data_IF_393888295380
#
_entry.id   IF_393888295380
#
_cell.length_a   1.000
_cell.length_b   1.000
_cell.length_c   1.000
_cell.angle_alpha   90.00
_cell.angle_beta   90.00
_cell.angle_gamma   90.00
#
_symmetry.space_group_name_H-M   'P 1'
#
loop_
_entity.id
_entity.type
_entity.pdbx_description
1 polymer ?
#
# COMPACT_ATOMS: atom_id res chain seq x y z
N UNK A 1 12.44 15.79 -3.24
CA UNK A 1 11.55 15.31 -2.08
C UNK A 1 12.29 14.55 -0.92
N UNK A 2 12.73 14.85 0.20
CA UNK A 2 13.80 13.96 1.16
C UNK A 2 13.28 12.61 1.43
N UNK A 3 12.13 12.07 1.55
CA UNK A 3 11.82 11.28 2.75
C UNK A 3 11.99 9.87 1.64
N UNK A 4 11.52 8.66 2.17
CA UNK A 4 11.72 7.39 1.41
C UNK A 4 10.34 7.14 1.16
N UNK A 5 10.25 7.39 -0.43
CA UNK A 5 8.84 6.61 -1.30
C UNK A 5 8.85 5.20 -1.13
N UNK A 6 6.99 4.69 -0.43
CA UNK A 6 7.39 3.54 -1.05
C UNK A 6 5.58 3.40 -1.44
N UNK A 7 5.34 2.38 -2.30
CA UNK A 7 4.27 2.04 -2.84
C UNK A 7 3.72 1.23 -2.43
N UNK A 8 2.46 0.69 -2.16
CA UNK A 8 1.65 -0.31 -1.46
C UNK A 8 0.64 -0.99 -2.27
N UNK A 9 0.46 -1.95 -3.36
CA UNK A 9 -0.49 -2.28 -3.78
C UNK A 9 -1.70 -3.59 -3.84
N UNK A 10 -2.69 -3.04 -3.31
CA UNK A 10 -3.57 -4.00 -3.18
C UNK A 10 -4.32 -4.56 -4.71
N UNK A 11 -4.39 -5.66 -5.39
CA UNK A 11 -4.63 -6.46 -6.49
C UNK A 11 -5.60 -6.99 -6.50
N UNK A 12 -6.28 -6.77 -7.89
CA UNK A 12 -7.19 -7.44 -8.26
C UNK A 12 -7.33 -7.50 -9.83
N UNK A 13 -7.41 -8.98 -10.54
CA UNK A 13 -7.71 -9.22 -11.84
C UNK A 13 -8.80 -10.09 -11.99
N UNK A 14 -9.74 -9.00 -12.43
CA UNK A 14 -10.30 -10.09 -13.22
C UNK A 14 -11.70 -8.90 -13.65
N UNK A 15 -12.46 -9.64 -14.71
CA UNK A 15 -13.25 -8.58 -16.03
C UNK A 15 -14.77 -8.63 -15.82
N UNK A 16 -15.08 -8.96 -15.06
CA UNK A 16 -17.20 -9.32 -14.57
C UNK A 16 -17.43 -8.25 -14.25
N UNK A 17 -18.89 -7.53 -14.70
CA UNK A 17 -19.41 -6.22 -13.60
C UNK A 17 -19.81 -7.06 -12.43
N UNK A 18 -18.82 -5.75 -11.34
CA UNK A 18 -18.53 -6.21 -9.76
C UNK A 18 -17.13 -6.80 -9.44
N UNK A 19 -16.39 -7.01 -10.05
CA UNK A 19 -15.04 -7.02 -10.21
C UNK A 19 -14.48 -6.02 -8.24
N UNK A 20 -13.78 -6.73 -7.61
CA UNK A 20 -12.82 -6.14 -6.71
C UNK A 20 -11.65 -5.35 -7.37
N UNK A 21 -11.54 -3.97 -6.94
CA UNK A 21 -11.06 -2.88 -7.73
C UNK A 21 -8.81 -2.92 -7.37
N UNK A 22 -8.08 -2.65 -7.85
CA UNK A 22 -6.85 -2.36 -7.74
C UNK A 22 -6.64 -1.24 -6.87
N UNK A 23 -5.98 -0.89 -5.83
CA UNK A 23 -5.53 0.18 -4.78
C UNK A 23 -4.06 0.66 -4.93
N UNK A 24 -3.49 1.71 -5.29
CA UNK A 24 -2.16 2.32 -5.06
C UNK A 24 -2.22 3.17 -3.80
N UNK A 25 -1.55 2.95 -2.45
CA UNK A 25 -1.66 4.03 -1.59
C UNK A 25 0.24 4.42 -1.61
N UNK A 26 0.40 5.46 -2.07
CA UNK A 26 1.94 6.26 -1.98
C UNK A 26 2.25 6.68 -1.04
N UNK A 27 3.25 6.58 -0.30
CA UNK A 27 3.85 7.00 0.96
C UNK A 27 5.02 7.76 0.75
N UNK A 28 5.47 8.88 1.69
CA UNK A 28 6.70 9.50 1.79
C UNK A 28 7.03 9.52 3.43
N UNK A 29 8.17 8.31 3.35
CA UNK A 29 8.45 8.58 4.93
C UNK A 29 9.65 9.12 5.61
N UNK A 30 9.59 10.15 6.61
CA UNK A 30 10.69 11.27 6.85
C UNK A 30 10.88 10.63 8.60
N UNK A 31 11.79 10.10 8.61
CA UNK A 31 11.70 10.05 9.97
C UNK A 31 10.74 8.68 10.71
N UNK A 32 10.14 9.13 11.90
CA UNK A 32 9.23 8.40 12.19
C UNK A 32 7.61 8.20 11.27
N UNK A 33 7.31 9.94 10.70
CA UNK A 33 6.29 10.23 9.89
C UNK A 33 5.47 9.61 8.51
N UNK A 34 4.98 9.19 8.53
CA UNK A 34 4.35 8.77 7.35
C UNK A 34 2.92 9.53 6.83
N UNK A 35 3.32 10.00 5.62
CA UNK A 35 2.63 10.65 4.81
C UNK A 35 1.79 9.81 3.70
N UNK A 36 0.40 9.52 3.47
CA UNK A 36 0.17 9.16 2.54
C UNK A 36 -0.28 10.30 1.75
N UNK A 37 0.51 10.43 0.67
CA UNK A 37 0.50 11.55 -0.17
C UNK A 37 -0.24 11.47 -1.68
N UNK A 38 -0.49 9.86 -2.05
CA UNK A 38 -1.42 9.43 -3.59
C UNK A 38 -2.28 8.50 -2.58
N UNK A 39 -3.27 8.02 -3.38
CA UNK A 39 -4.45 7.18 -3.09
C UNK A 39 -4.94 7.15 -4.82
N UNK A 40 -4.56 5.94 -5.51
CA UNK A 40 -5.07 5.30 -7.17
C UNK A 40 -5.57 4.56 -6.34
N UNK A 41 -7.02 4.34 -7.59
CA UNK A 41 -8.11 3.58 -7.10
C UNK A 41 -8.60 2.91 -8.69
N UNK A 42 -8.27 1.98 -8.98
CA UNK A 42 -8.70 1.90 -10.32
C UNK A 42 -9.00 -0.02 -10.63
N UNK A 43 -9.73 -0.08 -11.70
CA UNK A 43 -10.67 -1.36 -12.24
C UNK A 43 -10.14 -1.65 -13.61
N UNK A 44 -8.86 -2.61 -13.39
CA UNK A 44 -7.44 -2.59 -14.84
C UNK A 44 -7.71 -4.11 -14.70
N UNK A 45 -7.96 -4.48 -16.34
CA UNK A 45 -7.16 -5.87 -16.63
C UNK A 45 -5.81 -5.98 -16.07
N UNK A 46 -5.39 -7.33 -16.71
CA UNK A 46 -3.70 -7.52 -15.94
C UNK A 46 -2.64 -6.36 -16.91
N UNK A 47 -3.37 -6.26 -18.25
CA UNK A 47 -2.01 -5.63 -18.83
C UNK A 47 -2.00 -4.10 -19.05
N UNK A 48 -3.24 -3.72 -18.33
CA UNK A 48 -3.59 -2.29 -18.07
C UNK A 48 -2.80 -2.14 -16.50
N UNK A 49 -3.28 -3.11 -15.86
CA UNK A 49 -2.43 -2.92 -14.83
C UNK A 49 -1.12 -2.70 -14.74
N UNK A 50 -0.34 -3.43 -15.37
CA UNK A 50 0.86 -3.65 -15.47
C UNK A 50 1.70 -2.04 -15.52
N UNK A 51 1.21 -1.89 -16.74
CA UNK A 51 1.31 -0.17 -17.36
C UNK A 51 1.14 1.04 -16.63
N UNK A 52 0.04 0.89 -15.04
CA UNK A 52 -0.13 1.42 -14.36
C UNK A 52 0.76 1.53 -13.20
N UNK A 53 0.93 0.57 -12.93
CA UNK A 53 2.22 0.19 -11.72
C UNK A 53 3.61 1.14 -12.24
N UNK A 54 3.93 0.40 -13.79
CA UNK A 54 5.02 0.91 -14.46
C UNK A 54 5.00 2.57 -13.83
N UNK A 55 3.88 3.15 -14.63
CA UNK A 55 3.79 4.55 -15.07
C UNK A 55 3.68 5.40 -13.08
N UNK A 56 3.07 4.64 -12.34
CA UNK A 56 2.92 5.15 -11.21
C UNK A 56 4.53 5.19 -10.65
N UNK A 57 5.32 4.19 -10.94
CA UNK A 57 6.47 3.66 -10.55
C UNK A 57 7.40 4.82 -10.61
N UNK A 58 7.51 5.33 -12.27
CA UNK A 58 7.55 6.32 -12.98
C UNK A 58 7.60 7.93 -12.19
N UNK A 59 6.50 7.59 -12.14
CA UNK A 59 6.07 9.15 -11.53
C UNK A 59 6.73 9.64 -10.25
N UNK A 60 7.00 8.30 -9.03
CA UNK A 60 7.21 8.84 -8.10
C UNK A 60 8.31 8.21 -7.63
N UNK A 61 8.93 7.47 -8.61
CA UNK A 61 10.42 7.22 -8.29
C UNK A 61 10.58 6.20 -6.94
N UNK A 62 9.62 5.45 -6.38
CA UNK A 62 9.80 4.51 -5.34
C UNK A 62 10.65 3.84 -4.91
N UNK A 63 11.04 3.68 -3.36
CA UNK A 63 12.37 3.01 -3.23
C UNK A 63 11.87 1.51 -2.70
N UNK A 64 10.55 1.44 -2.93
CA UNK A 64 9.80 -0.14 -2.56
C UNK A 64 8.26 0.07 -3.16
N UNK A 65 7.91 -0.68 -3.87
CA UNK A 65 6.57 -1.50 -4.48
C UNK A 65 6.26 -2.30 -3.79
N UNK A 66 5.66 -2.56 -2.64
CA UNK A 66 4.60 -3.50 -2.16
C UNK A 66 3.97 -4.22 -3.15
N UNK A 67 4.03 -5.33 -3.14
CA UNK A 67 2.64 -6.36 -3.77
C UNK A 67 2.38 -7.81 -3.11
N UNK A 68 0.97 -7.62 -3.00
CA UNK A 68 0.72 -8.91 -2.09
C UNK A 68 1.33 -10.14 -3.42
N UNK A 69 1.71 -11.01 -2.49
CA UNK A 69 2.21 -12.08 -3.88
C UNK A 69 0.57 -13.48 -3.12
N UNK A 70 -0.56 -13.35 -3.69
CA UNK A 70 -1.45 -13.90 -3.70
C UNK A 70 -1.71 -13.88 -5.04
N UNK A 71 -2.45 -14.58 -5.65
CA UNK A 71 -3.30 -14.89 -6.90
C UNK A 71 -2.70 -14.11 -8.13
N UNK A 72 -3.39 -12.78 -8.23
CA UNK A 72 -3.39 -12.07 -9.51
C UNK A 72 -2.20 -11.05 -9.41
N UNK A 73 -1.36 -10.78 -7.87
CA UNK A 73 0.15 -10.57 -7.95
C UNK A 73 1.35 -11.14 -8.24
N UNK A 74 0.80 -12.19 -8.17
CA UNK A 74 2.32 -13.28 -8.65
C UNK A 74 2.61 -12.82 -9.79
N UNK A 75 2.00 -12.98 -11.01
CA UNK A 75 2.53 -12.46 -12.27
C UNK A 75 2.90 -11.15 -12.43
N UNK A 76 2.34 -10.27 -11.86
CA UNK A 76 2.52 -8.94 -11.69
C UNK A 76 3.81 -9.10 -11.01
N UNK A 77 4.30 -9.19 -10.09
CA UNK A 77 5.19 -9.12 -9.32
C UNK A 77 6.67 -9.43 -10.51
N UNK A 78 5.96 -11.10 -11.17
CA UNK A 78 7.40 -11.45 -12.35
C UNK A 78 7.47 -10.64 -13.01
N UNK A 79 6.23 -10.04 -13.75
CA UNK A 79 6.59 -9.15 -14.90
C UNK A 79 7.29 -7.59 -14.84
N UNK A 80 6.73 -7.15 -12.88
CA UNK A 80 7.68 -5.88 -13.00
C UNK A 80 8.92 -5.61 -12.33
N UNK A 81 9.28 -7.03 -11.95
CA UNK A 81 10.88 -7.44 -11.59
C UNK A 81 12.07 -8.00 -12.58
N UNK A 82 11.21 -8.01 -14.14
CA UNK A 82 12.03 -7.69 -14.95
C UNK A 82 12.20 -6.59 -15.46
N UNK A 83 11.50 -5.27 -14.74
CA UNK A 83 11.78 -3.67 -15.09
C UNK A 83 12.97 -3.12 -14.24
N UNK A 84 13.96 -2.95 -14.71
CA UNK A 84 15.28 -3.24 -13.74
C UNK A 84 15.43 -1.84 -12.62
N UNK A 85 14.16 -0.93 -13.23
CA UNK A 85 14.41 0.32 -11.85
C UNK A 85 13.21 0.54 -11.28
N UNK A 86 12.26 -0.79 -11.30
CA UNK A 86 11.03 -0.68 -9.76
C UNK A 86 11.91 -2.08 -8.70
N UNK A 87 11.49 -1.52 -7.67
CA UNK A 87 12.23 -2.16 -6.32
C UNK A 87 10.61 -2.84 -5.70
N UNK A 88 10.48 -4.02 -6.36
CA UNK A 88 9.72 -4.84 -6.03
C UNK A 88 9.80 -5.93 -4.72
N UNK A 89 8.85 -5.68 -3.65
CA UNK A 89 8.97 -6.53 -2.31
C UNK A 89 7.48 -7.14 -2.79
N UNK A 90 7.59 -8.23 -2.43
CA UNK A 90 6.89 -9.54 -2.17
C UNK A 90 6.14 -9.48 -0.93
N UNK A 91 4.95 -8.88 -0.47
CA UNK A 91 4.41 -9.15 0.92
C UNK A 91 3.44 -10.38 1.14
N UNK A 92 3.40 -10.99 1.67
CA UNK A 92 2.29 -12.52 1.93
C UNK A 92 1.54 -11.39 3.40
N UNK A 93 0.75 -10.80 3.57
CA UNK A 93 -0.25 -11.05 4.32
C UNK A 93 -0.55 -12.09 5.46
N UNK A 94 -0.44 -11.42 6.86
CA UNK A 94 -0.60 -12.76 7.96
C UNK A 94 -1.87 -12.36 8.64
N UNK A 95 -2.98 -13.56 9.04
CA UNK A 95 -3.73 -12.90 9.82
C UNK A 95 -4.92 -12.55 9.10
N UNK A 96 -6.35 -12.22 9.48
CA UNK A 96 -7.42 -11.36 8.91
C UNK A 96 -7.25 -9.67 8.63
N UNK A 97 -8.07 -9.22 7.89
CA UNK A 97 -8.16 -8.07 7.72
C UNK A 97 -8.21 -6.94 8.70
N UNK A 98 -9.14 -7.29 9.67
CA UNK A 98 -9.19 -6.63 10.38
C UNK A 98 -8.30 -6.36 11.39
N UNK A 99 -7.92 -7.35 12.12
CA UNK A 99 -6.72 -8.06 12.80
C UNK A 99 -4.87 -6.97 12.17
N UNK A 100 -5.28 -7.26 10.90
CA UNK A 100 -4.17 -5.98 9.87
C UNK A 100 -4.25 -5.16 10.21
N UNK A 101 -5.37 -4.58 10.29
CA UNK A 101 -5.75 -2.91 10.48
C UNK A 101 -5.29 -2.51 11.93
N UNK A 102 -5.96 -3.31 12.82
CA UNK A 102 -6.05 -3.07 14.35
C UNK A 102 -4.36 -3.31 14.66
N UNK A 103 -3.56 -4.35 14.04
CA UNK A 103 -2.01 -4.05 14.65
C UNK A 103 -1.26 -2.37 14.37
N UNK A 104 -2.06 -1.62 13.05
CA UNK A 104 -1.59 -0.64 12.81
C UNK A 104 -1.66 0.63 13.18
N UNK A 105 -2.95 0.66 14.43
CA UNK A 105 -3.77 1.87 15.01
C UNK A 105 -2.92 2.40 16.12
N UNK A 106 -2.08 1.83 16.82
CA UNK A 106 -1.31 2.26 17.81
C UNK A 106 -0.26 3.72 17.09
N UNK A 107 0.07 3.59 15.55
CA UNK A 107 1.31 4.10 14.78
C UNK A 107 -0.03 5.42 14.28
N UNK A 108 -0.99 5.11 14.01
CA UNK A 108 -2.16 6.64 13.89
C UNK A 108 -2.34 6.85 15.29
N UNK A 109 -2.88 6.37 16.20
CA UNK A 109 -3.35 7.01 17.72
C UNK A 109 -2.15 7.85 18.05
N UNK A 110 -0.51 7.63 17.58
CA UNK A 110 0.85 8.45 17.97
C UNK A 110 1.12 9.45 17.50
N UNK A 111 -0.38 9.69 16.12
CA UNK A 111 -0.32 10.55 15.40
C UNK A 111 1.47 10.62 14.34
N UNK A 112 2.06 9.66 13.91
CA UNK A 112 2.68 8.89 13.26
C UNK A 112 2.22 8.92 11.54
N UNK A 113 0.73 9.10 11.63
CA UNK A 113 0.44 8.52 9.91
C UNK A 113 -0.76 10.06 9.67
N UNK A 114 -0.02 10.73 8.73
CA UNK A 114 -0.59 11.96 7.93
C UNK A 114 -1.25 11.42 7.11
N UNK A 115 -2.23 12.53 6.78
CA UNK A 115 -2.71 12.36 5.49
C UNK A 115 -2.68 13.93 5.53
N UNK A 116 -3.07 14.15 4.00
CA UNK A 116 -3.39 15.87 3.14
C UNK A 116 -4.44 16.21 3.49
N UNK A 117 -4.37 17.45 3.38
CA UNK A 117 -5.10 18.37 3.90
C UNK A 117 -6.51 18.92 2.58
N UNK A 118 -6.02 18.62 1.41
CA UNK A 118 -6.85 18.30 0.33
C UNK A 118 -6.29 17.33 -0.43
N UNK A 119 -7.29 16.86 -1.44
CA UNK A 119 -6.72 15.84 -2.73
C UNK A 119 -8.23 14.97 -2.95
N UNK A 120 -8.71 14.73 -4.29
CA UNK A 120 -9.64 14.52 -4.75
C UNK A 120 -10.01 13.09 -4.37
N UNK A 121 -9.09 12.01 -4.09
CA UNK A 121 -9.06 10.46 -3.17
C UNK A 121 -9.37 10.69 -1.98
N UNK A 122 -9.05 11.78 -1.11
CA UNK A 122 -9.04 11.88 0.26
C UNK A 122 -10.74 11.05 0.65
N UNK A 123 -11.92 11.94 0.33
CA UNK A 123 -13.00 11.71 0.68
C UNK A 123 -13.34 10.14 0.83
N UNK A 124 -13.29 9.82 -0.25
CA UNK A 124 -13.31 8.27 -1.08
C UNK A 124 -12.74 7.16 0.14
N UNK A 125 -11.40 7.89 0.45
CA UNK A 125 -10.17 6.85 1.29
C UNK A 125 -11.13 7.01 2.98
N UNK A 126 -11.03 7.91 3.26
CA UNK A 126 -12.05 8.36 4.47
C UNK A 126 -13.20 7.55 4.99
N UNK A 127 -13.96 8.04 3.75
CA UNK A 127 -15.43 6.73 3.71
C UNK A 127 -15.04 5.25 3.88
N UNK A 128 -14.42 4.67 3.25
CA UNK A 128 -14.10 3.44 3.30
C UNK A 128 -13.71 3.08 4.48
N UNK A 129 -12.48 3.81 5.06
CA UNK A 129 -11.67 3.50 6.35
C UNK A 129 -12.84 3.71 7.44
N UNK A 130 -13.23 4.16 7.38
CA UNK A 130 -14.84 4.62 8.66
C UNK A 130 -15.75 3.77 8.43
N UNK A 131 -15.94 3.19 6.84
CA UNK A 131 -16.78 1.78 7.21
C UNK A 131 -16.26 0.82 7.23
N UNK A 132 -15.11 0.39 7.05
CA UNK A 132 -14.42 -0.86 7.34
C UNK A 132 -14.82 -1.78 8.43
N UNK A 133 -14.79 -2.72 9.06
CA UNK A 133 -14.93 -3.91 8.21
C UNK A 133 -16.07 -4.04 7.13
N UNK A 134 -16.82 -3.43 7.62
CA UNK A 134 -18.66 -3.67 7.19
C UNK A 134 -18.75 -2.82 5.68
N UNK A 135 -17.67 -2.08 5.35
CA UNK A 135 -17.88 -1.39 3.88
C UNK A 135 -18.20 -2.41 2.36
N UNK A 136 -18.39 -1.72 1.23
CA UNK A 136 -18.42 -2.57 0.51
C UNK A 136 -17.17 -2.80 -0.47
N UNK A 137 -16.53 -1.84 -0.04
CA UNK A 137 -14.98 -1.83 -0.63
C UNK A 137 -14.00 -1.56 0.58
N UNK A 138 -12.90 -2.35 0.32
CA UNK A 138 -12.06 -2.32 1.23
C UNK A 138 -10.07 -2.54 0.89
N UNK A 139 -10.50 -2.28 -0.42
CA UNK A 139 -9.02 -2.36 -1.34
C UNK A 139 -8.02 -1.13 -1.18
N UNK A 140 -8.27 -0.05 -0.99
CA UNK A 140 -7.34 0.97 0.19
C UNK A 140 -7.28 0.75 1.40
N UNK A 141 -7.93 0.45 2.29
CA UNK A 141 -7.76 0.03 3.69
C UNK A 141 -6.68 -1.18 3.32
N UNK A 142 -6.70 -1.96 2.80
CA UNK A 142 -5.86 -3.02 2.28
C UNK A 142 -4.29 -2.43 2.16
N UNK A 143 -4.09 -1.63 1.34
CA UNK A 143 -3.45 -1.19 0.66
C UNK A 143 -2.49 -0.44 1.73
N UNK A 144 -3.62 0.81 2.77
CA UNK A 144 -3.11 1.45 3.73
C UNK A 144 -2.09 0.55 4.98
N UNK A 145 -2.93 -0.44 5.03
CA UNK A 145 -2.37 -1.18 6.52
C UNK A 145 -1.55 -1.98 6.06
N UNK A 146 -1.38 -2.33 4.66
CA UNK A 146 0.18 -3.35 4.55
C UNK A 146 1.11 -2.42 4.10
N UNK A 147 1.37 -1.10 3.54
CA UNK A 147 2.55 -0.20 3.98
C UNK A 147 2.75 -0.41 5.52
N UNK A 148 1.55 -0.27 6.74
CA UNK A 148 1.83 0.19 8.04
C UNK A 148 2.31 -0.74 8.60
N UNK A 149 2.28 -1.97 7.83
CA UNK A 149 2.31 -3.66 8.69
C UNK A 149 3.69 -3.43 8.29
N UNK A 150 4.19 -3.37 6.72
CA UNK A 150 5.62 -3.77 6.41
C UNK A 150 6.58 -2.78 6.87
N UNK A 151 6.28 -1.62 7.10
CA UNK A 151 7.28 -0.26 7.96
C UNK A 151 7.26 -0.99 9.56
N UNK A 152 6.58 -1.17 10.20
CA UNK A 152 6.41 -1.50 11.55
C UNK A 152 7.30 -2.65 11.91
N UNK A 153 7.13 -3.77 11.10
CA UNK A 153 8.05 -4.99 10.85
C UNK A 153 9.41 -4.95 10.49
N UNK A 154 9.87 -3.79 10.06
CA UNK A 154 11.00 -3.15 9.71
C UNK A 154 11.94 -2.04 10.41
N UNK A 155 11.22 -1.42 11.67
CA UNK A 155 11.57 -1.20 12.58
C UNK A 155 11.73 -2.18 13.75
N UNK A 156 10.69 -2.92 13.95
CA UNK A 156 11.21 -4.17 15.04
C UNK A 156 12.67 -4.57 14.47
N UNK A 157 13.05 -5.43 13.23
CA UNK A 157 14.12 -5.76 12.75
C UNK A 157 15.26 -5.15 13.15
N UNK A 158 15.46 -4.03 13.17
CA UNK A 158 16.47 -2.28 13.64
C UNK A 158 16.49 -2.53 15.02
N UNK A 159 15.43 -2.83 15.63
CA UNK A 159 15.45 -2.58 17.56
C UNK A 159 16.48 -3.52 17.32
N UNK A 160 17.52 -3.43 18.18
CA UNK A 160 18.30 -4.03 18.68
C UNK A 160 18.57 -3.55 20.07
N UNK A 161 18.71 -4.51 21.06
CA UNK A 161 19.19 -4.04 22.27
C UNK A 161 20.73 -3.87 22.32
N UNK A 162 20.78 -2.97 22.56
CA UNK A 162 22.15 -2.36 23.02
C UNK A 162 22.31 -2.50 24.31
N UNK A 163 23.25 -3.05 24.92
CA UNK A 163 23.97 -3.47 26.65
C UNK A 163 24.79 -2.65 26.53
N UNK A 164 24.50 -1.69 27.79
CA UNK A 164 25.30 -0.75 28.62
C UNK A 164 26.03 -0.81 29.66
#
# INVERSE_FOLDING_TARGET
MTGVVTQSWDTAIKTQKGNDASACATFVQEGDAHRLVDMWVGRLEYPALRRKVLALAEEWQPHAVLIEDKASGQSLIQDVRREASVPVVAICPKGDKVTRLAQVCPMIEAGKVALPRYASWLSAFEQELCAFPNGRHDDQVDAFSQYLNWVRARQWQQARLRRV
#
